data_IF_311043506560
#
_entry.id   IF_311043506560
#
_cell.length_a   1.000
_cell.length_b   1.000
_cell.length_c   1.000
_cell.angle_alpha   90.00
_cell.angle_beta   90.00
_cell.angle_gamma   90.00
#
_symmetry.space_group_name_H-M   'P 1'
#
loop_
_entity.id
_entity.type
_entity.pdbx_description
1 polymer ?
#
# COMPACT_ATOMS: atom_id res chain seq x y z
N UNK A 1 13.98 -17.30 -45.30
CA UNK A 1 13.94 -17.62 -44.11
C UNK A 1 13.61 -15.93 -43.71
N UNK A 2 12.91 -15.41 -43.37
CA UNK A 2 13.31 -14.00 -42.69
C UNK A 2 12.46 -14.06 -41.35
N UNK A 3 13.63 -13.89 -40.72
CA UNK A 3 14.38 -13.80 -39.00
C UNK A 3 13.15 -12.07 -38.75
N UNK A 4 11.89 -11.93 -38.51
CA UNK A 4 11.47 -11.03 -38.07
C UNK A 4 12.16 -10.60 -36.62
N UNK A 5 13.17 -9.90 -36.06
CA UNK A 5 13.46 -8.93 -34.93
C UNK A 5 12.51 -8.79 -34.45
N UNK A 6 11.82 -9.00 -33.34
CA UNK A 6 10.71 -8.68 -32.49
C UNK A 6 11.49 -7.43 -31.39
N UNK A 7 11.41 -6.06 -32.20
CA UNK A 7 12.12 -4.72 -31.56
C UNK A 7 10.94 -4.77 -29.81
N UNK A 8 12.04 -4.78 -29.02
CA UNK A 8 11.48 -4.29 -27.79
C UNK A 8 10.83 -2.93 -27.78
N UNK A 9 9.90 -2.61 -26.72
CA UNK A 9 9.54 -1.44 -26.37
C UNK A 9 10.30 -0.64 -26.34
N UNK A 10 10.67 0.87 -26.79
CA UNK A 10 11.29 2.01 -26.68
C UNK A 10 10.55 2.33 -24.84
N UNK A 11 11.49 2.06 -23.99
CA UNK A 11 11.19 2.41 -22.50
C UNK A 11 11.20 3.83 -22.26
N UNK A 12 10.25 4.71 -21.55
CA UNK A 12 10.21 5.81 -21.80
C UNK A 12 11.27 6.67 -20.83
N UNK A 13 11.83 7.48 -21.02
CA UNK A 13 12.94 8.34 -20.61
C UNK A 13 12.37 8.61 -19.24
N UNK A 14 13.48 7.86 -18.40
CA UNK A 14 12.93 8.12 -16.70
C UNK A 14 14.32 10.00 -16.85
N UNK A 15 13.16 11.01 -16.84
CA UNK A 15 13.63 12.29 -17.08
C UNK A 15 14.87 12.14 -15.79
N UNK A 16 15.76 12.56 -16.25
CA UNK A 16 17.04 12.72 -15.53
C UNK A 16 17.31 13.67 -14.85
N UNK A 17 16.80 13.78 -13.32
CA UNK A 17 16.33 14.94 -12.58
C UNK A 17 16.70 14.13 -11.09
N UNK A 18 17.59 13.77 -10.71
CA UNK A 18 17.68 13.44 -9.36
C UNK A 18 17.23 14.35 -8.07
N UNK A 19 17.41 15.28 -8.45
CA UNK A 19 16.72 16.38 -7.22
C UNK A 19 15.45 16.43 -7.41
N UNK A 20 14.96 15.96 -8.49
CA UNK A 20 13.36 16.48 -8.71
C UNK A 20 12.37 14.85 -8.26
N UNK A 21 13.40 13.63 -8.26
CA UNK A 21 12.81 12.51 -7.73
C UNK A 21 12.72 12.88 -6.14
N UNK A 22 13.87 13.54 -5.62
CA UNK A 22 14.39 13.54 -4.38
C UNK A 22 13.05 14.49 -3.49
N UNK A 23 12.67 15.41 -4.51
CA UNK A 23 11.66 16.62 -3.68
C UNK A 23 10.25 15.72 -3.82
N UNK A 24 10.38 15.01 -4.38
CA UNK A 24 8.74 14.48 -4.76
C UNK A 24 8.72 12.83 -3.42
N UNK A 25 10.08 12.31 -3.47
CA UNK A 25 10.18 11.61 -1.92
C UNK A 25 9.63 12.76 -0.76
N UNK A 26 10.75 13.87 -0.38
CA UNK A 26 10.61 14.44 0.19
C UNK A 26 9.05 15.41 0.74
N UNK A 27 8.62 15.68 -0.09
CA UNK A 27 6.75 16.22 -0.51
C UNK A 27 6.08 15.36 -0.44
N UNK A 28 6.53 13.93 -0.27
CA UNK A 28 4.64 13.19 0.23
C UNK A 28 4.28 13.30 1.38
N UNK A 29 3.56 12.75 1.54
CA UNK A 29 2.67 12.60 2.54
C UNK A 29 1.34 11.86 2.20
N UNK A 30 0.50 11.50 3.51
CA UNK A 30 -0.49 10.79 3.33
C UNK A 30 -1.90 11.82 3.64
N UNK A 31 -2.59 11.20 2.39
CA UNK A 31 -3.56 12.29 2.14
C UNK A 31 -4.82 11.44 2.52
N UNK A 32 -6.25 12.35 2.83
CA UNK A 32 -7.46 11.98 3.06
C UNK A 32 -8.29 13.04 3.51
N UNK A 33 -9.56 13.22 2.83
CA UNK A 33 -10.08 12.06 1.62
C UNK A 33 -9.53 12.15 0.59
N UNK A 34 -9.95 11.16 -0.43
CA UNK A 34 -9.62 10.92 -1.38
C UNK A 34 -10.88 10.50 -2.28
N UNK A 35 -11.21 11.43 -3.51
CA UNK A 35 -12.01 11.31 -4.71
C UNK A 35 -11.53 10.66 -5.83
N UNK A 36 -12.41 10.79 -6.85
CA UNK A 36 -12.23 10.29 -8.27
C UNK A 36 -11.20 11.67 -8.74
N UNK A 37 -10.41 11.89 -9.96
CA UNK A 37 -10.14 10.32 -10.51
C UNK A 37 -9.18 9.41 -9.95
N UNK A 38 -9.48 7.61 -9.68
CA UNK A 38 -8.27 7.06 -9.19
C UNK A 38 -7.26 6.74 -10.38
N UNK A 39 -6.06 6.34 -10.49
CA UNK A 39 -5.13 6.26 -11.24
C UNK A 39 -6.14 5.04 -12.73
N UNK A 40 -5.15 5.58 -13.58
CA UNK A 40 -6.33 4.85 -14.89
C UNK A 40 -5.19 3.35 -14.92
N UNK A 41 -5.47 3.01 -16.15
CA UNK A 41 -4.83 1.28 -16.21
C UNK A 41 -3.07 1.45 -16.09
N UNK A 42 -2.98 1.90 -17.08
CA UNK A 42 -0.91 2.52 -17.02
C UNK A 42 -0.86 2.87 -15.77
N UNK A 43 -1.01 3.84 -15.28
CA UNK A 43 -0.58 4.10 -13.88
C UNK A 43 -0.77 2.90 -12.98
N UNK A 44 -2.07 2.25 -12.67
CA UNK A 44 -2.11 1.58 -11.87
C UNK A 44 -1.01 0.17 -11.80
N UNK A 45 -0.56 0.16 -13.70
CA UNK A 45 0.70 -0.64 -13.54
C UNK A 45 1.96 -0.46 -12.79
N UNK A 46 2.27 1.13 -13.47
CA UNK A 46 3.53 1.81 -12.82
C UNK A 46 3.30 1.68 -11.40
N UNK A 47 2.06 2.23 -10.98
CA UNK A 47 2.33 1.88 -9.08
C UNK A 47 2.75 0.61 -8.54
N UNK A 48 2.40 -0.84 -9.56
CA UNK A 48 2.70 -2.24 -9.25
C UNK A 48 4.36 -2.37 -9.56
N UNK A 49 4.53 -2.04 -10.58
CA UNK A 49 5.91 -2.21 -11.02
C UNK A 49 6.62 -1.60 -10.03
N UNK A 50 6.31 -0.20 -9.87
CA UNK A 50 7.05 -0.04 -8.51
C UNK A 50 7.20 -0.35 -6.90
N UNK A 51 6.05 -1.17 -6.84
CA UNK A 51 5.76 -1.79 -5.87
C UNK A 51 6.70 -3.73 -5.77
N UNK A 52 7.14 -3.92 -7.00
CA UNK A 52 8.23 -5.23 -6.97
C UNK A 52 9.43 -5.02 -7.45
N UNK A 53 9.83 -3.69 -6.79
CA UNK A 53 11.28 -2.86 -7.09
C UNK A 53 11.43 -3.28 -5.59
N UNK A 54 11.08 -3.22 -4.70
CA UNK A 54 11.40 -3.46 -3.62
C UNK A 54 12.53 -4.57 -2.98
N UNK A 55 13.30 -4.13 -2.05
CA UNK A 55 14.38 -5.07 -1.95
C UNK A 55 13.94 -6.12 -1.46
N UNK A 56 14.16 -7.53 -1.57
CA UNK A 56 13.86 -8.53 -1.13
C UNK A 56 15.15 -9.76 -1.05
N UNK A 57 14.99 -9.55 0.33
CA UNK A 57 16.10 -11.32 0.90
C UNK A 57 15.60 -12.76 0.26
N UNK A 58 16.60 -13.05 -0.24
CA UNK A 58 16.41 -14.43 -1.25
C UNK A 58 15.22 -14.58 -1.97
N UNK A 59 14.96 -13.33 -2.59
CA UNK A 59 13.76 -13.20 -3.37
C UNK A 59 12.60 -14.22 -3.57
N UNK A 60 12.34 -13.93 -2.42
CA UNK A 60 10.95 -14.83 -1.98
C UNK A 60 9.84 -14.42 -2.24
N UNK A 61 9.35 -12.95 -2.83
CA UNK A 61 8.77 -12.66 -3.50
C UNK A 61 6.96 -12.21 -2.49
N UNK A 62 7.30 -12.02 -1.38
CA UNK A 62 6.48 -12.10 -0.03
C UNK A 62 5.21 -11.18 -0.70
N UNK A 63 4.89 -10.53 -1.55
CA UNK A 63 3.69 -9.42 -1.43
C UNK A 63 3.18 -9.66 -2.21
N UNK A 64 1.92 -9.97 -1.79
CA UNK A 64 0.32 -10.12 -2.65
C UNK A 64 -0.34 -8.65 -2.58
N UNK A 65 -1.46 -8.47 -3.53
CA UNK A 65 -1.65 -6.93 -3.81
C UNK A 65 -3.44 -7.58 -4.09
N UNK A 66 -4.51 -6.88 -3.52
CA UNK A 66 -5.96 -7.15 -4.02
C UNK A 66 -6.41 -5.81 -4.49
N UNK A 67 -6.54 -5.43 -5.37
CA UNK A 67 -7.33 -4.44 -5.57
C UNK A 67 -9.08 -4.71 -5.30
N UNK A 68 -9.32 -3.61 -4.77
CA UNK A 68 -10.78 -3.11 -4.47
C UNK A 68 -11.53 -2.00 -5.15
N UNK A 69 -12.36 -2.15 -6.41
CA UNK A 69 -12.72 -0.73 -7.04
C UNK A 69 -14.24 -0.75 -7.58
N UNK A 70 -14.65 -0.03 -7.74
CA UNK A 70 -15.64 0.59 -8.08
C UNK A 70 -17.11 -0.05 -7.19
N UNK A 71 -17.81 -0.94 -7.85
CA UNK A 71 -18.76 -1.68 -7.28
C UNK A 71 -18.34 -2.91 -6.08
N UNK A 72 -17.08 -3.43 -6.02
CA UNK A 72 -16.52 -4.41 -4.83
C UNK A 72 -16.47 -3.08 -3.55
N UNK A 73 -16.21 -2.11 -3.80
CA UNK A 73 -16.22 -0.74 -2.58
C UNK A 73 -17.57 -0.97 -1.86
N UNK A 74 -18.53 -0.92 -1.85
CA UNK A 74 -19.87 -1.45 -1.24
C UNK A 74 -19.75 -2.37 -0.50
N UNK A 75 -19.54 -4.00 -1.40
CA UNK A 75 -19.42 -5.29 -0.76
C UNK A 75 -18.21 -5.11 0.26
N UNK A 76 -17.11 -4.44 0.25
CA UNK A 76 -15.63 -4.16 0.80
C UNK A 76 -16.38 -3.54 2.21
N UNK A 77 -17.37 -2.51 1.88
CA UNK A 77 -17.90 -1.36 2.98
C UNK A 77 -19.10 -2.57 4.06
N UNK A 78 -19.68 -3.30 3.62
CA UNK A 78 -20.09 -4.12 4.10
C UNK A 78 -19.59 -5.14 5.05
N UNK A 79 -18.52 -6.09 4.57
CA UNK A 79 -17.96 -6.73 4.80
C UNK A 79 -17.48 -5.94 6.22
N UNK A 80 -16.82 -4.74 6.03
CA UNK A 80 -16.25 -3.67 7.40
C UNK A 80 -17.46 -3.75 8.76
N UNK A 81 -18.45 -3.65 8.23
CA UNK A 81 -19.76 -3.45 9.12
C UNK A 81 -20.06 -5.17 9.76
N UNK A 82 -20.12 -6.05 8.95
CA UNK A 82 -20.23 -7.34 9.34
C UNK A 82 -19.36 -7.58 10.39
N UNK A 83 -17.92 -7.78 10.12
CA UNK A 83 -16.80 -8.10 10.91
C UNK A 83 -16.76 -6.95 11.96
N UNK A 84 -17.16 -5.73 12.43
CA UNK A 84 -17.28 -4.99 13.14
C UNK A 84 -18.38 -5.26 14.56
N UNK A 85 -19.82 -5.87 13.37
CA UNK A 85 -21.01 -6.72 14.59
C UNK A 85 -20.19 -7.85 14.47
N UNK A 86 -19.87 -8.62 14.45
CA UNK A 86 -19.24 -9.87 14.81
C UNK A 86 -18.24 -9.79 16.16
N UNK A 87 -17.62 -8.52 16.21
CA UNK A 87 -16.45 -8.58 17.10
C UNK A 87 -17.38 -7.65 18.27
N UNK A 88 -18.51 -7.07 18.10
CA UNK A 88 -19.11 -6.54 18.96
C UNK A 88 -20.81 -7.40 19.45
N UNK A 89 -20.51 -8.03 19.65
CA UNK A 89 -22.09 -8.49 19.58
C UNK A 89 -23.28 -8.07 20.56
N UNK A 90 -22.82 -7.28 21.24
CA UNK A 90 -23.89 -6.53 22.38
C UNK A 90 -23.93 -5.45 22.09
N UNK A 91 -23.14 -5.06 20.59
CA UNK A 91 -23.45 -3.13 20.44
C UNK A 91 -24.79 -3.10 19.89
N UNK A 92 -25.78 -1.93 20.24
CA UNK A 92 -27.10 -1.52 18.84
C UNK A 92 -26.86 -1.80 18.06
N UNK A 93 -27.81 -2.82 17.71
CA UNK A 93 -28.21 -2.23 15.95
C UNK A 93 -27.75 -1.40 15.10
N UNK A 94 -27.10 -1.36 13.92
CA UNK A 94 -26.40 -0.21 13.24
C UNK A 94 -25.17 0.48 13.78
N UNK A 95 -24.86 -0.15 14.79
CA UNK A 95 -23.91 0.99 15.70
C UNK A 95 -22.45 1.32 14.55
N UNK A 96 -21.97 0.02 13.91
CA UNK A 96 -21.05 0.04 12.74
C UNK A 96 -21.53 0.43 11.48
N UNK A 97 -22.47 0.76 11.53
CA UNK A 97 -23.32 1.07 9.90
C UNK A 97 -22.49 2.11 9.14
N UNK A 98 -21.65 3.20 9.84
CA UNK A 98 -20.75 4.13 9.52
C UNK A 98 -19.64 3.47 8.88
N UNK A 99 -18.87 2.24 9.11
CA UNK A 99 -17.73 2.00 8.48
C UNK A 99 -17.90 1.82 7.45
N UNK A 100 -18.59 1.82 6.48
CA UNK A 100 -19.42 1.29 4.74
C UNK A 100 -18.65 2.51 4.11
N UNK A 101 -19.05 3.80 4.96
CA UNK A 101 -18.27 5.31 4.66
C UNK A 101 -16.42 4.87 4.47
N UNK A 102 -15.60 4.36 5.02
CA UNK A 102 -14.65 4.34 5.14
C UNK A 102 -13.65 3.35 3.50
N UNK A 103 -15.41 2.69 2.74
CA UNK A 103 -14.24 1.91 1.68
C UNK A 103 -14.92 2.54 0.99
N UNK A 104 -15.62 3.79 0.64
CA UNK A 104 -16.31 4.95 -0.42
C UNK A 104 -15.49 5.96 -0.52
N UNK A 105 -14.48 6.25 1.21
CA UNK A 105 -13.97 7.38 1.18
C UNK A 105 -12.02 7.22 0.31
N UNK A 106 -12.37 6.34 -0.80
CA UNK A 106 -11.39 6.55 -1.69
C UNK A 106 -12.08 5.93 -3.07
N UNK A 107 -11.54 6.15 -4.21
CA UNK A 107 -11.93 5.53 -5.76
C UNK A 107 -11.28 3.91 -5.45
N UNK A 108 -10.07 4.16 -4.99
CA UNK A 108 -9.01 2.76 -5.40
C UNK A 108 -8.56 2.71 -3.76
N UNK A 109 -8.65 0.75 -3.94
CA UNK A 109 -8.05 0.25 -2.27
C UNK A 109 -7.64 -0.63 -2.92
N UNK A 110 -5.92 -0.90 -2.59
CA UNK A 110 -5.26 -1.81 -2.56
C UNK A 110 -5.31 -3.02 -0.92
N UNK A 111 -5.74 -4.14 -1.26
CA UNK A 111 -5.01 -4.52 0.00
C UNK A 111 -3.48 -5.36 0.48
N UNK A 112 -3.02 -5.27 1.21
CA UNK A 112 -1.73 -5.51 1.06
C UNK A 112 -1.41 -6.87 1.83
N UNK A 113 -1.20 -7.83 1.05
CA UNK A 113 -0.79 -8.97 1.70
C UNK A 113 0.43 -10.02 1.72
N UNK A 114 0.86 -10.73 2.89
CA UNK A 114 2.09 -10.96 2.63
C UNK A 114 2.26 -12.73 2.56
N UNK A 115 2.83 -12.75 2.31
CA UNK A 115 2.78 -14.41 1.61
C UNK A 115 3.81 -15.12 2.48
N UNK A 116 4.36 -15.67 3.27
CA UNK A 116 5.23 -16.04 4.13
C UNK A 116 5.96 -17.43 4.23
N UNK A 117 6.73 -17.55 3.74
CA UNK A 117 7.76 -18.83 3.49
C UNK A 117 8.51 -18.77 4.98
N UNK A 118 7.62 -19.77 6.23
CA UNK A 118 7.84 -20.36 7.11
C UNK A 118 9.34 -21.71 7.11
N UNK A 119 9.53 -21.98 5.48
CA UNK A 119 10.41 -22.68 5.49
C UNK A 119 11.91 -22.31 5.08
N UNK A 120 11.93 -20.89 4.78
CA UNK A 120 12.52 -20.20 4.28
C UNK A 120 14.22 -19.72 5.59
N UNK A 121 14.97 -19.58 5.43
CA UNK A 121 15.84 -19.46 6.20
C UNK A 121 15.98 -18.00 6.80
N UNK A 122 15.00 -17.10 5.96
CA UNK A 122 15.23 -15.63 5.83
C UNK A 122 14.09 -15.33 7.10
N UNK A 123 14.21 -14.93 7.92
CA UNK A 123 13.25 -14.80 9.02
C UNK A 123 11.80 -13.84 8.41
N UNK A 124 11.04 -14.14 9.09
CA UNK A 124 9.46 -13.66 8.85
C UNK A 124 9.71 -11.84 8.85
N UNK A 125 10.38 -11.34 10.04
CA UNK A 125 10.23 -9.84 10.04
C UNK A 125 11.21 -9.67 8.74
N UNK A 126 11.98 -10.23 8.02
CA UNK A 126 12.36 -9.38 7.01
C UNK A 126 11.45 -9.68 5.59
N UNK A 127 10.48 -10.64 5.50
CA UNK A 127 9.62 -10.57 4.54
C UNK A 127 8.43 -9.59 4.95
N UNK A 128 7.98 -9.64 5.72
CA UNK A 128 6.75 -8.31 6.18
C UNK A 128 7.69 -6.82 5.89
N UNK A 129 9.14 -6.77 6.09
CA UNK A 129 8.99 -5.60 5.66
C UNK A 129 9.78 -5.52 4.05
N UNK A 130 10.06 -6.26 3.59
CA UNK A 130 9.74 -6.53 2.11
C UNK A 130 8.52 -6.12 1.19
N UNK A 131 7.06 -6.41 2.10
CA UNK A 131 6.19 -6.33 1.72
C UNK A 131 5.85 -4.73 1.98
N UNK A 132 6.65 -4.19 3.16
CA UNK A 132 6.75 -2.92 3.38
C UNK A 132 7.12 -1.81 2.89
N UNK A 133 8.45 -1.78 2.37
CA UNK A 133 9.37 -1.71 1.05
C UNK A 133 8.40 -1.39 -0.15
N UNK A 134 7.66 -2.71 -0.96
CA UNK A 134 7.07 -2.53 -1.66
C UNK A 134 5.33 -1.70 -1.50
N UNK A 135 4.88 -1.67 -0.01
CA UNK A 135 4.16 -0.35 -0.08
C UNK A 135 4.54 0.98 0.21
N UNK A 136 5.43 1.32 0.32
CA UNK A 136 6.19 2.13 0.23
C UNK A 136 6.53 2.61 -1.09
N UNK A 137 6.68 1.97 -2.02
CA UNK A 137 7.36 1.91 -2.82
C UNK A 137 5.61 2.32 -4.06
N UNK A 138 4.88 2.04 -3.48
CA UNK A 138 3.54 2.24 -4.22
C UNK A 138 2.96 3.47 -3.98
N UNK A 139 3.11 3.70 -2.95
CA UNK A 139 2.86 5.42 -1.98
C UNK A 139 3.63 6.53 -3.04
N UNK A 140 5.05 6.11 -3.26
CA UNK A 140 5.79 6.98 -3.58
C UNK A 140 5.99 7.21 -5.27
N UNK A 141 5.13 6.19 -5.85
CA UNK A 141 4.69 5.67 -7.41
C UNK A 141 2.98 6.73 -7.28
N UNK A 142 2.57 6.77 -6.72
CA UNK A 142 0.82 7.25 -6.12
C UNK A 142 1.50 8.47 -6.50
N UNK A 143 2.17 9.15 -5.53
CA UNK A 143 2.63 10.53 -4.71
C UNK A 143 3.35 11.28 -6.26
N UNK A 144 4.37 10.60 -7.11
CA UNK A 144 4.97 10.99 -8.37
C UNK A 144 4.19 11.29 -9.24
N UNK A 145 3.14 10.36 -9.63
CA UNK A 145 1.79 10.22 -10.39
C UNK A 145 0.71 11.59 -10.10
N UNK A 146 1.05 12.31 -9.03
CA UNK A 146 0.28 13.51 -8.83
C UNK A 146 -0.76 13.24 -7.79
N UNK A 147 -1.71 11.66 -7.70
CA UNK A 147 -2.85 11.27 -6.79
C UNK A 147 -2.33 11.25 -5.07
N UNK A 148 -3.20 11.31 -4.68
CA UNK A 148 -2.93 10.95 -3.41
C UNK A 148 -2.90 9.65 -2.72
N UNK A 149 -2.32 9.06 -1.34
CA UNK A 149 -2.20 8.03 -1.14
C UNK A 149 -2.36 7.94 0.74
N UNK A 150 -3.40 6.62 1.34
CA UNK A 150 -3.52 6.80 2.67
C UNK A 150 -2.87 5.11 2.93
N UNK A 151 -2.25 4.51 3.91
CA UNK A 151 -2.07 3.34 4.43
C UNK A 151 -2.86 3.52 5.97
N UNK A 152 -3.47 2.34 5.80
CA UNK A 152 -4.16 2.49 7.05
C UNK A 152 -4.60 1.14 7.19
N UNK A 153 -4.14 1.06 8.61
CA UNK A 153 -4.50 -0.15 9.52
C UNK A 153 -5.64 -0.37 10.76
N UNK A 154 -5.63 -1.06 11.46
CA UNK A 154 -6.56 -1.17 12.56
C UNK A 154 -6.99 -2.68 12.61
N UNK A 155 -7.93 -3.29 13.37
CA UNK A 155 -8.77 -4.67 13.83
C UNK A 155 -8.61 -5.45 12.55
N UNK A 156 -9.41 -4.87 11.34
CA UNK A 156 -9.42 -5.49 10.52
C UNK A 156 -8.71 -6.13 9.53
N UNK A 157 -7.39 -5.12 9.69
CA UNK A 157 -6.28 -5.50 9.31
C UNK A 157 -5.46 -7.55 9.83
N UNK A 158 -6.38 -7.48 10.84
CA UNK A 158 -5.43 -8.85 11.87
C UNK A 158 -6.99 -9.64 11.98
N UNK A 159 -7.74 -9.41 10.99
CA UNK A 159 -9.12 -10.21 11.38
C UNK A 159 -8.66 -11.75 10.10
N UNK A 160 -8.77 -12.86 10.67
CA UNK A 160 -9.00 -13.78 9.73
C UNK A 160 -9.90 -13.82 8.53
N UNK A 161 -11.04 -13.34 9.19
CA UNK A 161 -12.08 -13.65 8.20
C UNK A 161 -12.28 -12.66 7.17
N UNK A 162 -11.73 -11.29 7.53
CA UNK A 162 -11.09 -10.31 6.41
C UNK A 162 -9.88 -10.85 5.33
N UNK A 163 -9.19 -11.57 5.78
CA UNK A 163 -8.14 -12.11 5.28
C UNK A 163 -8.68 -12.82 4.14
N UNK A 164 -9.86 -13.86 4.49
CA UNK A 164 -10.66 -14.58 4.04
C UNK A 164 -11.02 -14.60 3.13
N UNK A 165 -11.45 -13.45 3.00
CA UNK A 165 -13.14 -12.74 2.53
C UNK A 165 -12.01 -12.07 1.22
N UNK A 166 -11.05 -11.03 1.50
CA UNK A 166 -10.06 -11.08 0.57
C UNK A 166 -9.66 -11.99 -0.39
N UNK A 167 -9.61 -13.60 -0.70
CA UNK A 167 -9.06 -14.83 -1.09
C UNK A 167 -7.78 -14.81 -0.51
N UNK A 168 -6.67 -13.58 0.16
CA UNK A 168 -5.89 -14.79 0.62
C UNK A 168 -5.73 -15.92 1.54
N UNK A 169 -4.40 -16.71 1.35
CA UNK A 169 -4.54 -18.02 1.63
C UNK A 169 -4.31 -17.93 3.28
N UNK A 170 -4.39 -19.03 4.07
CA UNK A 170 -4.51 -19.01 5.06
C UNK A 170 -2.84 -18.85 6.00
N UNK A 171 -1.55 -19.11 5.05
CA UNK A 171 -0.63 -18.75 5.90
C UNK A 171 -0.09 -17.12 5.34
N UNK A 172 -1.25 -16.45 4.88
CA UNK A 172 -0.31 -14.99 4.17
C UNK A 172 -1.43 -14.29 5.18
N UNK A 173 -0.54 -13.00 5.45
CA UNK A 173 -0.93 -12.09 6.38
C UNK A 173 -1.27 -10.48 5.63
N UNK A 174 -2.50 -10.66 5.68
CA UNK A 174 -3.20 -9.00 5.63
C UNK A 174 -2.31 -8.15 6.56
N UNK A 175 -1.40 -6.64 6.19
CA UNK A 175 -1.05 -6.11 6.72
C UNK A 175 -0.94 -4.61 6.41
N UNK A 176 -2.23 -4.18 6.00
CA UNK A 176 -3.66 -3.62 5.74
C UNK A 176 -4.07 -2.80 4.63
N UNK A 177 -4.55 -1.91 4.15
CA UNK A 177 -5.26 -1.08 2.97
C UNK A 177 -4.39 0.28 2.20
N UNK A 178 -4.01 0.40 1.28
CA UNK A 178 -4.21 1.70 0.64
C UNK A 178 -4.58 2.28 0.13
N UNK A 179 -5.38 3.11 0.16
CA UNK A 179 -6.37 4.20 -0.22
C UNK A 179 -5.75 5.06 -1.22
N UNK A 180 -6.55 5.29 -1.95
CA UNK A 180 -5.28 5.82 -3.92
C UNK A 180 -6.60 6.69 -4.32
N UNK A 181 -6.53 7.53 -4.50
CA UNK A 181 -7.32 8.22 -5.63
C UNK A 181 -6.98 10.13 -5.44
N UNK A 182 -7.53 10.68 -6.26
CA UNK A 182 -7.40 12.51 -6.14
C UNK A 182 -7.33 13.27 -4.50
N UNK A 183 -6.65 13.96 -4.21
CA UNK A 183 -6.62 14.26 -2.62
C UNK A 183 -7.74 15.55 -3.04
N UNK A 184 -9.04 15.18 -2.13
CA UNK A 184 -10.39 16.33 -2.00
C UNK A 184 -10.02 17.48 -1.20
N UNK A 185 -8.47 17.91 -0.46
CA UNK A 185 -8.01 18.88 0.42
C UNK A 185 -7.20 19.29 0.24
N UNK A 186 -6.31 20.51 0.54
CA UNK A 186 -5.14 20.93 0.53
C UNK A 186 -4.51 20.39 1.57
N UNK A 187 -3.26 19.63 0.91
CA UNK A 187 -2.17 19.05 2.28
C UNK A 187 -2.08 19.81 3.60
N UNK A 188 -2.45 18.90 4.69
CA UNK A 188 -1.82 19.79 6.11
C UNK A 188 -0.02 19.74 6.21
N UNK A 189 -0.16 21.07 7.17
CA UNK A 189 1.57 21.23 7.42
C UNK A 189 2.04 20.22 8.13
N UNK A 190 2.24 18.95 7.59
CA UNK A 190 3.19 18.24 8.45
C UNK A 190 4.43 18.64 9.30
N UNK A 191 4.29 18.83 10.22
CA UNK A 191 5.95 18.72 11.10
C UNK A 191 6.80 17.43 10.89
N UNK A 192 7.76 17.46 10.34
CA UNK A 192 8.61 16.92 10.21
C UNK A 192 10.09 16.18 11.33
N UNK A 193 10.00 15.25 11.62
CA UNK A 193 11.11 14.62 13.05
C UNK A 193 12.05 15.49 13.10
N UNK A 194 12.22 16.12 13.57
CA UNK A 194 13.97 16.53 14.07
C UNK A 194 14.90 15.33 13.68
N UNK A 195 15.70 15.44 12.75
CA UNK A 195 16.97 14.59 11.75
C UNK A 195 17.82 13.89 13.35
N UNK A 196 17.91 15.00 14.06
CA UNK A 196 18.75 14.52 15.46
C UNK A 196 18.45 13.91 16.09
N UNK A 197 17.38 13.82 15.93
CA UNK A 197 16.81 12.74 17.00
C UNK A 197 16.30 11.25 16.80
N UNK A 198 16.80 11.14 15.50
CA UNK A 198 16.99 9.39 15.01
C UNK A 198 18.31 9.21 14.19
N UNK A 199 19.20 10.16 14.30
CA UNK A 199 20.38 9.51 13.53
C UNK A 199 21.21 10.21 14.20
N UNK A 200 22.41 9.64 14.82
CA UNK A 200 23.63 9.36 15.36
C UNK A 200 24.71 8.85 14.47
N UNK A 201 26.28 9.56 14.45
CA UNK A 201 27.21 8.90 13.87
C UNK A 201 27.52 7.58 15.20
N UNK A 202 28.45 6.57 14.25
CA UNK A 202 29.06 5.75 15.53
C UNK A 202 30.33 5.81 15.35
N UNK A 203 31.16 6.48 16.68
CA UNK A 203 32.73 6.33 16.69
C UNK A 203 33.25 5.25 17.18
N UNK A 204 32.85 4.20 16.98
CA UNK A 204 33.38 2.82 17.63
C UNK A 204 32.69 2.73 19.38
N UNK A 205 33.00 1.57 19.41
CA UNK A 205 32.86 1.22 21.22
C UNK A 205 33.49 1.81 22.15
N UNK A 206 32.50 2.35 22.74
CA UNK A 206 32.97 3.28 24.10
C UNK A 206 34.05 2.33 24.73
N UNK A 207 35.24 3.70 24.77
CA UNK A 207 36.78 3.18 25.78
C UNK A 207 36.36 3.42 27.22
#
# INVERSE_FOLDING_TARGET
MNATACAAPAGAAVADDPRGLLRGLLSRRSRWPLTEPAPGPRELDAIFDAALRAPDHGNLRPWRFVVIRGAARHAFGDLLVELADARAPDAPPGSHAHRRAKALAAPLIVALGAALNRASKVPEVEQLLAVGAAAMNMLNAVHQLGYGGFWATGADSYEPAMRDALGFGADERLIGFLYIGTPSAPASDARRPDRAAHVREWLGPAR
#
